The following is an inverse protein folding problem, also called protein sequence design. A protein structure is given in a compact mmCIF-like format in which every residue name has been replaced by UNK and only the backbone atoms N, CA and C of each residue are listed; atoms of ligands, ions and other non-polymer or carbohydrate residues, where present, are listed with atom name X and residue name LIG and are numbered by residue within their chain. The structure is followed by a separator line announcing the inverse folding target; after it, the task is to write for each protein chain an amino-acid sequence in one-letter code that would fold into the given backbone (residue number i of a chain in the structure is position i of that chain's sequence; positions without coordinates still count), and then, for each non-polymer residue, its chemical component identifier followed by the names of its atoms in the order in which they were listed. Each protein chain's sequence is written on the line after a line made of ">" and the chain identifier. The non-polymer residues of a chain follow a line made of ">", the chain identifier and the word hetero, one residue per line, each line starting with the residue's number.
data_IF_372422687759
#
_entry.id   IF_372422687759
#
_cell.length_a   1.000
_cell.length_b   1.000
_cell.length_c   1.000
_cell.angle_alpha   90.00
_cell.angle_beta   90.00
_cell.angle_gamma   90.00
#
_symmetry.space_group_name_H-M   'P 1'
#
loop_
_entity.id
_entity.type
_entity.pdbx_description
1 polymer ?
#
# COMPACT_ATOMS: atom_id res chain seq x y z
N UNK A 1 -11.60 2.95 32.21
CA UNK A 1 -12.31 3.81 31.12
C UNK A 1 -11.09 4.13 29.85
N UNK A 2 -11.01 2.31 29.36
CA UNK A 2 -10.14 2.24 27.88
C UNK A 2 -11.26 3.59 27.07
N UNK A 3 -10.39 3.82 26.43
CA UNK A 3 -10.61 5.66 25.57
C UNK A 3 -11.26 4.83 24.64
N UNK A 4 -12.15 4.71 24.08
CA UNK A 4 -13.24 4.29 22.98
C UNK A 4 -12.07 4.13 21.74
N UNK A 5 -11.74 3.38 21.03
CA UNK A 5 -10.56 3.19 20.07
C UNK A 5 -11.35 3.76 18.66
N UNK A 6 -10.57 4.93 18.48
CA UNK A 6 -10.92 5.32 17.46
C UNK A 6 -10.44 4.72 16.02
N UNK A 7 -11.49 4.65 15.02
CA UNK A 7 -11.48 4.17 13.81
C UNK A 7 -10.21 4.45 13.48
N UNK A 8 -9.19 3.66 12.63
CA UNK A 8 -8.07 4.26 12.00
C UNK A 8 -8.35 4.46 10.68
N UNK A 9 -7.82 5.40 9.66
CA UNK A 9 -8.03 5.89 8.30
C UNK A 9 -6.70 5.78 7.82
N UNK A 10 -6.87 4.61 7.02
CA UNK A 10 -5.79 4.18 6.03
C UNK A 10 -5.56 4.71 4.57
N UNK A 11 -4.77 5.34 3.82
CA UNK A 11 -4.73 5.27 2.40
C UNK A 11 -4.34 4.48 2.03
N UNK A 12 -4.79 3.83 0.80
CA UNK A 12 -4.09 2.49 0.32
C UNK A 12 -3.81 3.03 -1.03
N UNK A 13 -2.34 2.81 -1.50
CA UNK A 13 -2.07 3.57 -2.56
C UNK A 13 -1.31 2.15 -3.66
N UNK A 14 -2.27 2.05 -5.02
CA UNK A 14 -1.42 1.28 -6.08
C UNK A 14 -1.01 1.81 -6.89
N UNK A 15 0.48 1.80 -7.05
CA UNK A 15 1.17 2.32 -8.34
C UNK A 15 1.06 1.74 -9.54
N UNK A 16 2.42 2.51 -10.27
CA UNK A 16 2.48 1.75 -11.71
C UNK A 16 2.63 0.61 -11.72
N UNK A 17 1.33 -0.10 -13.37
CA UNK A 17 1.39 -0.56 -13.82
C UNK A 17 -0.17 -1.83 -13.34
N UNK A 18 -0.68 -1.44 -11.87
CA UNK A 18 -1.55 -2.15 -11.37
C UNK A 18 -2.89 -2.12 -11.82
N UNK A 19 -2.77 -1.77 -12.34
CA UNK A 19 -4.35 -0.97 -13.18
C UNK A 19 -4.55 -2.23 -14.41
N UNK A 20 -3.35 -2.69 -14.90
CA UNK A 20 -3.16 -4.07 -16.14
C UNK A 20 -3.40 -5.43 -15.81
N UNK A 21 -2.94 -5.04 -13.69
CA UNK A 21 -2.96 -6.45 -13.57
C UNK A 21 -4.25 -7.23 -13.83
N UNK A 22 -4.42 -8.62 -14.09
CA UNK A 22 -5.33 -9.68 -14.56
C UNK A 22 -5.98 -9.48 -15.93
N UNK A 23 -5.44 -8.28 -16.48
CA UNK A 23 -5.32 -7.85 -17.69
C UNK A 23 -4.01 -8.12 -19.07
N UNK A 24 -3.01 -8.16 -18.38
CA UNK A 24 -1.69 -8.40 -18.73
C UNK A 24 -0.79 -9.55 -18.19
N UNK A 25 -0.26 -10.15 -18.83
CA UNK A 25 1.08 -10.90 -18.06
C UNK A 25 0.83 -11.46 -16.90
N UNK A 26 -0.41 -12.51 -17.13
CA UNK A 26 -1.13 -13.09 -15.70
C UNK A 26 -0.41 -14.17 -15.52
N UNK A 27 0.23 -14.65 -16.00
CA UNK A 27 1.17 -15.77 -15.58
C UNK A 27 2.38 -14.88 -14.91
N UNK A 28 2.80 -13.94 -14.76
CA UNK A 28 3.43 -13.36 -13.77
C UNK A 28 2.96 -12.23 -12.45
N UNK A 29 1.97 -12.26 -12.57
CA UNK A 29 0.94 -11.19 -11.66
C UNK A 29 -0.18 -12.01 -11.34
N UNK A 30 -0.58 -12.91 -11.65
CA UNK A 30 -1.50 -14.07 -11.17
C UNK A 30 -2.98 -12.93 -11.82
N UNK A 31 -4.23 -13.90 -12.16
CA UNK A 31 -5.26 -13.98 -12.75
C UNK A 31 -6.20 -12.48 -11.91
N UNK A 32 -5.95 -12.36 -10.58
CA UNK A 32 -7.03 -11.60 -10.22
C UNK A 32 -6.82 -9.97 -10.10
N UNK A 33 -7.92 -8.97 -10.95
CA UNK A 33 -7.93 -7.89 -10.82
C UNK A 33 -7.93 -6.47 -10.22
N UNK A 34 -7.41 -5.51 -10.54
CA UNK A 34 -6.88 -5.16 -9.36
C UNK A 34 -8.44 -4.18 -8.79
N UNK A 35 -9.79 -4.85 -9.36
CA UNK A 35 -10.77 -3.80 -8.97
C UNK A 35 -11.20 -5.65 -7.79
N UNK A 36 -10.88 -6.78 -8.05
CA UNK A 36 -11.12 -7.50 -7.31
C UNK A 36 -10.53 -7.54 -5.91
N UNK A 37 -8.78 -6.88 -5.79
CA UNK A 37 -8.13 -6.09 -4.83
C UNK A 37 -8.79 -5.29 -4.16
N UNK A 38 -9.52 -4.48 -4.66
CA UNK A 38 -9.92 -3.29 -4.04
C UNK A 38 -11.20 -3.63 -3.43
N UNK A 39 -12.17 -4.59 -3.66
CA UNK A 39 -12.75 -5.15 -3.36
C UNK A 39 -13.07 -5.66 -2.10
N UNK A 40 -11.81 -6.74 -1.98
CA UNK A 40 -11.30 -7.59 -0.99
C UNK A 40 -10.75 -6.62 0.22
N UNK A 41 -9.95 -5.27 -0.13
CA UNK A 41 -9.04 -4.22 0.82
C UNK A 41 -10.80 -3.67 1.10
N UNK A 42 -11.68 -2.87 0.58
CA UNK A 42 -12.98 -2.89 0.80
C UNK A 42 -13.84 -3.64 1.99
N UNK A 43 -13.88 -4.91 2.06
CA UNK A 43 -14.41 -5.81 2.99
C UNK A 43 -13.40 -5.96 4.11
N UNK A 44 -12.22 -5.86 3.67
CA UNK A 44 -11.59 -5.65 5.18
C UNK A 44 -11.87 -4.30 6.11
N UNK A 45 -11.92 -3.49 5.80
CA UNK A 45 -12.00 -2.29 6.32
C UNK A 45 -13.06 -2.47 7.24
N UNK A 46 -14.66 -3.42 6.99
CA UNK A 46 -15.54 -3.56 8.17
C UNK A 46 -15.18 -4.84 9.05
N UNK A 47 -14.45 -5.22 8.95
CA UNK A 47 -13.74 -6.41 9.39
C UNK A 47 -13.20 -6.08 10.50
N UNK A 48 -11.99 -4.95 10.00
CA UNK A 48 -10.97 -4.65 10.84
C UNK A 48 -10.46 -2.93 11.73
N UNK A 49 -12.16 -2.65 11.69
CA UNK A 49 -12.51 -1.27 12.27
C UNK A 49 -12.02 -0.10 11.35
N UNK A 50 -11.74 -0.36 10.18
CA UNK A 50 -10.86 0.54 9.62
C UNK A 50 -11.48 1.03 8.39
N UNK A 51 -11.18 2.43 8.31
CA UNK A 51 -12.01 3.87 7.30
C UNK A 51 -10.30 2.90 6.51
N UNK A 52 -10.82 3.21 4.80
CA UNK A 52 -9.79 2.79 4.05
C UNK A 52 -10.13 3.67 2.61
N UNK A 53 -9.56 4.55 2.06
CA UNK A 53 -9.53 5.16 0.82
C UNK A 53 -8.50 4.36 0.05
N UNK A 54 -8.56 4.12 -1.01
CA UNK A 54 -8.32 3.55 -1.86
C UNK A 54 -7.32 4.37 -3.34
N UNK A 55 -6.88 4.40 -3.70
CA UNK A 55 -6.21 5.13 -5.27
C UNK A 55 -5.34 4.48 -5.79
N UNK A 56 -5.38 4.43 -6.99
CA UNK A 56 -3.85 4.01 -8.09
C UNK A 56 -3.79 5.11 -8.77
N UNK A 57 -2.30 5.34 -9.08
CA UNK A 57 -1.88 5.67 -10.03
C UNK A 57 -0.28 5.33 -10.97
N UNK A 58 -0.02 5.52 -12.41
CA UNK A 58 0.69 5.04 -13.12
C UNK A 58 1.44 6.80 -12.91
N UNK A 59 1.19 7.52 -12.41
CA UNK A 59 2.34 8.64 -12.02
C UNK A 59 2.99 8.81 -10.86
N UNK A 60 3.95 8.56 -10.55
CA UNK A 60 4.84 9.00 -9.47
C UNK A 60 4.71 9.59 -8.62
N UNK A 61 5.17 10.90 -9.69
CA UNK A 61 4.94 12.44 -9.07
C UNK A 61 4.03 12.67 -8.98
N UNK A 62 2.10 12.35 -9.14
CA UNK A 62 1.07 12.42 -8.29
C UNK A 62 0.63 11.66 -7.34
N UNK A 63 1.58 10.42 -7.21
CA UNK A 63 1.61 9.56 -5.69
C UNK A 63 2.32 10.53 -4.73
N UNK A 64 3.78 10.63 -5.06
CA UNK A 64 4.36 11.47 -4.17
C UNK A 64 4.01 12.75 -3.50
N UNK A 65 3.03 13.69 -4.66
CA UNK A 65 2.46 14.77 -3.98
C UNK A 65 1.45 14.40 -3.26
N UNK A 66 0.50 13.58 -3.21
CA UNK A 66 -0.66 13.00 -2.40
C UNK A 66 0.35 12.59 -0.82
N UNK A 67 1.18 11.90 -1.10
CA UNK A 67 1.72 11.85 0.30
C UNK A 67 2.59 12.90 0.78
N UNK A 68 2.93 14.06 0.13
CA UNK A 68 3.18 15.18 0.61
C UNK A 68 2.31 16.40 1.32
N UNK A 69 0.89 15.59 0.74
CA UNK A 69 -0.27 17.13 0.75
C UNK A 69 -1.14 16.26 2.22
N UNK A 70 -0.62 14.80 2.34
CA UNK A 70 -1.52 14.22 3.22
C UNK A 70 -1.19 14.95 4.47
N UNK A 71 -2.48 15.19 5.00
CA UNK A 71 -2.75 15.41 6.51
C UNK A 71 -3.02 14.56 7.66
N UNK A 72 -3.03 15.33 8.61
CA UNK A 72 -3.51 14.69 9.98
C UNK A 72 -5.02 13.51 10.13
N UNK A 73 -5.36 13.92 8.74
CA UNK A 73 -7.13 12.81 8.66
C UNK A 73 -6.27 11.20 8.71
N UNK A 74 -5.39 11.01 7.64
CA UNK A 74 -4.93 9.46 7.54
C UNK A 74 -3.64 9.37 8.80
N UNK A 75 -4.17 7.50 9.61
CA UNK A 75 -3.21 7.17 10.15
C UNK A 75 -2.60 6.81 9.93
N UNK A 76 -2.49 6.26 8.37
CA UNK A 76 -1.05 5.31 7.80
C UNK A 76 -1.43 5.42 6.33
N UNK A 77 0.11 5.26 5.90
CA UNK A 77 -0.40 4.63 4.40
C UNK A 77 0.20 2.99 4.16
N UNK A 78 -0.55 2.46 3.32
CA UNK A 78 -0.03 1.43 2.53
C UNK A 78 -0.09 1.45 1.44
N UNK A 79 1.45 1.41 0.92
CA UNK A 79 1.39 1.51 -0.57
C UNK A 79 1.75 -0.17 -1.10
N UNK A 80 1.31 -0.16 -2.78
CA UNK A 80 1.59 -1.41 -3.09
C UNK A 80 2.37 -0.50 -4.60
N UNK A 81 3.84 -0.56 -4.42
CA UNK A 81 4.31 0.34 -5.28
C UNK A 81 4.28 -0.16 -6.68
N UNK A 82 4.05 -0.98 -7.20
CA UNK A 82 4.11 -1.85 -8.28
C UNK A 82 5.42 -1.33 -9.55
N UNK A 83 5.29 -0.66 -10.26
CA UNK A 83 6.28 -0.40 -11.61
C UNK A 83 7.35 0.65 -10.25
N UNK A 84 6.61 1.55 -9.38
CA UNK A 84 7.91 2.28 -8.60
C UNK A 84 8.42 1.70 -7.78
N UNK A 85 8.77 0.19 -7.65
CA UNK A 85 9.32 -0.45 -6.50
C UNK A 85 10.81 -0.08 -6.41
N UNK A 86 11.42 0.15 -7.50
CA UNK A 86 13.04 0.79 -7.47
C UNK A 86 12.99 2.12 -7.89
N UNK A 87 12.04 2.81 -8.09
CA UNK A 87 12.01 4.39 -7.72
C UNK A 87 13.16 4.99 -7.05
N UNK A 88 13.48 6.06 -7.43
CA UNK A 88 14.64 6.91 -6.24
C UNK A 88 13.91 8.51 -6.97
N UNK A 89 13.94 8.86 -5.61
CA UNK A 89 14.17 11.17 -5.66
C UNK A 89 12.35 11.07 -4.84
N UNK A 90 11.54 11.80 -6.14
CA UNK A 90 10.49 12.50 -5.35
C UNK A 90 9.52 11.34 -4.53
N UNK A 91 9.42 10.20 -4.53
CA UNK A 91 8.78 8.95 -3.86
C UNK A 91 9.46 8.33 -2.80
N UNK A 92 10.68 8.52 -3.17
CA UNK A 92 11.63 8.19 -1.79
C UNK A 92 11.45 9.38 -0.67
N UNK A 93 11.85 10.75 -1.16
CA UNK A 93 11.93 11.63 -0.41
C UNK A 93 10.58 12.15 0.38
N UNK A 94 9.24 11.82 -0.67
CA UNK A 94 7.50 12.22 0.14
C UNK A 94 7.46 11.38 1.24
N UNK A 95 7.83 9.70 1.24
CA UNK A 95 7.58 9.40 2.21
C UNK A 95 8.79 8.99 3.10
N UNK A 96 10.18 9.53 3.32
CA UNK A 96 10.73 9.99 4.29
C UNK A 96 10.53 11.00 4.88
N UNK A 97 9.82 11.87 4.69
CA UNK A 97 9.69 13.23 5.43
C UNK A 97 7.90 13.29 5.68
N UNK A 98 7.00 12.34 4.87
CA UNK A 98 5.71 12.53 5.70
C UNK A 98 5.57 11.61 7.19
N UNK A 99 4.82 12.46 7.75
CA UNK A 99 4.30 12.38 9.26
C UNK A 99 3.43 11.29 9.17
N UNK A 100 2.72 10.93 8.37
CA UNK A 100 2.26 9.42 8.28
C UNK A 100 2.92 8.44 8.22
N UNK A 101 2.86 7.22 8.77
CA UNK A 101 3.14 5.78 8.98
C UNK A 101 3.08 4.92 7.44
N UNK A 102 4.50 5.15 6.58
CA UNK A 102 4.09 3.79 5.46
C UNK A 102 4.42 3.18 5.84
N UNK A 103 3.38 2.00 4.81
CA UNK A 103 4.10 0.63 4.83
C UNK A 103 4.13 0.24 3.35
N UNK A 104 5.02 -0.71 3.28
CA UNK A 104 5.12 -1.38 1.67
C UNK A 104 4.20 -2.66 1.76
N UNK A 105 3.88 -3.16 0.71
CA UNK A 105 3.47 -4.54 -0.13
C UNK A 105 3.47 -4.70 -1.02
N UNK A 106 3.77 -6.31 -1.43
CA UNK A 106 3.78 -6.65 -2.74
C UNK A 106 3.32 -7.56 -2.53
N UNK A 107 2.43 -8.00 -3.55
CA UNK A 107 1.52 -9.45 -3.76
C UNK A 107 2.51 -10.30 -4.06
N UNK A 108 3.27 -10.01 -4.97
CA UNK A 108 4.73 -11.23 -5.54
C UNK A 108 6.13 -11.07 -4.07
N UNK A 109 6.77 -11.77 -4.37
CA UNK A 109 8.16 -11.20 -3.73
C UNK A 109 9.09 -10.65 -4.73
N UNK A 110 9.50 -9.61 -4.45
CA UNK A 110 10.35 -8.83 -5.66
C UNK A 110 11.72 -9.41 -6.04
N UNK A 111 11.73 -10.28 -4.71
CA UNK A 111 13.82 -10.49 -4.22
C UNK A 111 13.59 -11.68 -5.10
N UNK A 112 12.51 -12.29 -5.73
CA UNK A 112 12.82 -13.60 -6.85
C UNK A 112 12.76 -12.75 -7.92
N UNK A 113 12.91 -11.87 -8.36
CA UNK A 113 12.66 -11.20 -9.65
C UNK A 113 14.07 -10.43 -9.72
N UNK A 114 15.16 -9.99 -8.99
CA UNK A 114 16.19 -9.25 -8.37
C UNK A 114 16.06 -7.99 -8.04
N UNK A 115 14.69 -7.44 -7.66
CA UNK A 115 14.15 -6.46 -7.52
C UNK A 115 14.51 -6.18 -5.71
N UNK A 116 15.75 -5.14 -5.50
CA UNK A 116 15.39 -4.36 -4.21
C UNK A 116 13.94 -3.00 -4.00
N UNK A 117 13.45 -3.01 -3.17
CA UNK A 117 12.34 -2.08 -2.94
C UNK A 117 13.57 -1.02 -2.60
N UNK A 118 13.44 0.62 -3.67
CA UNK A 118 13.92 1.78 -2.74
C UNK A 118 13.41 2.14 -1.64
N UNK A 119 12.20 1.88 -1.90
CA UNK A 119 10.93 2.84 -0.74
C UNK A 119 11.08 2.26 0.55
N UNK A 120 11.20 0.77 0.38
CA UNK A 120 11.25 -0.38 1.76
C UNK A 120 11.73 0.62 2.86
N UNK A 121 13.33 1.02 2.69
CA UNK A 121 14.08 2.14 3.82
C UNK A 121 13.21 3.10 4.48
N UNK A 122 12.69 3.50 4.23
CA UNK A 122 11.47 4.68 4.50
C UNK A 122 10.70 4.46 5.05
N UNK A 123 9.95 3.11 4.97
CA UNK A 123 8.55 2.44 5.06
C UNK A 123 9.06 2.27 6.90
N UNK A 124 7.90 2.23 7.88
CA UNK A 124 7.58 1.54 8.59
C UNK A 124 8.09 -0.06 9.12
N UNK A 125 7.55 -0.75 7.83
CA UNK A 125 7.45 -2.01 7.23
C UNK A 125 7.25 -2.44 6.55
N UNK A 126 7.55 -3.74 5.88
CA UNK A 126 6.49 -4.23 4.76
C UNK A 126 6.29 -5.51 4.46
N UNK A 127 5.46 -6.19 4.12
CA UNK A 127 4.93 -7.50 3.77
C UNK A 127 4.97 -7.91 1.92
N UNK A 128 5.69 -8.73 1.68
CA UNK A 128 5.73 -9.47 0.40
C UNK A 128 5.65 -10.81 0.26
N UNK A 129 5.06 -11.46 -0.80
CA UNK A 129 5.23 -12.52 -1.28
C UNK A 129 3.82 -13.58 -0.88
N UNK A 130 2.92 -13.02 -0.08
CA UNK A 130 1.83 -13.78 0.05
C UNK A 130 0.28 -13.13 -0.23
N UNK A 131 0.69 -12.74 -1.65
CA UNK A 131 -0.41 -12.56 -2.48
C UNK A 131 -1.43 -11.63 -1.97
N UNK A 132 -2.71 -11.62 -1.89
CA UNK A 132 -3.68 -10.93 -1.51
C UNK A 132 -3.75 -11.30 -0.06
N UNK A 133 -3.58 -12.26 0.75
CA UNK A 133 -3.59 -11.68 1.75
C UNK A 133 -2.23 -11.28 2.80
N UNK A 134 -1.49 -10.73 1.89
CA UNK A 134 -0.39 -9.40 2.21
C UNK A 134 -1.29 -8.24 2.66
N UNK A 135 -2.43 -7.92 2.28
CA UNK A 135 -3.02 -6.80 2.38
C UNK A 135 -3.71 -6.55 3.56
N UNK A 136 -4.71 -8.25 4.02
CA UNK A 136 -5.07 -8.40 5.07
C UNK A 136 -3.97 -8.90 6.32
N UNK A 137 -2.68 -8.88 6.06
CA UNK A 137 -1.65 -9.25 7.02
C UNK A 137 -0.75 -7.71 7.75
N UNK A 138 -1.23 -7.27 6.40
CA UNK A 138 -0.48 -5.54 6.97
C UNK A 138 -1.78 -4.69 7.41
N UNK A 139 -3.08 -4.90 6.86
CA UNK A 139 -3.94 -4.27 7.70
C UNK A 139 -4.44 -4.56 8.57
N UNK A 140 -4.05 -5.46 9.28
CA UNK A 140 -4.58 -5.78 10.73
C UNK A 140 -3.44 -5.79 11.46
N UNK A 141 -2.53 -6.09 11.11
CA UNK A 141 -0.76 -5.09 11.79
C UNK A 141 -1.56 -3.97 12.25
N UNK A 142 -1.56 -3.05 11.17
CA UNK A 142 -1.84 -1.60 11.29
C UNK A 142 -2.69 -1.08 12.82
N UNK A 143 -4.11 -1.93 12.05
CA UNK A 143 -5.32 -1.76 12.90
C UNK A 143 -4.80 -2.15 14.49
N UNK A 144 -4.15 -3.38 14.73
CA UNK A 144 -3.79 -3.91 16.05
C UNK A 144 -2.38 -2.43 16.71
N UNK A 145 -1.48 -1.83 16.36
CA UNK A 145 -0.97 -0.63 16.58
C UNK A 145 -2.05 0.03 17.64
N UNK A 146 -0.85 0.67 18.54
CA UNK A 146 -1.55 1.76 19.53
C UNK A 146 -1.29 3.06 19.17
#
# INVERSE_FOLDING_TARGET
>A
MRRGKRVKKILVIQGAGLDERGKSQIEIFGPETLEEINAAISSLSSELDLEIDIVQSNNEAKVANMIDRIDDSFDAILINPGGFTSSKGVLTDAIANSSTPTYEIHASNPTQRGVTSTLLPHCKGGVCGFGYDGYRIALSAISAQS
#
